data_IF_805218179954
#
_entry.id   IF_805218179954
#
_cell.length_a   1.000
_cell.length_b   1.000
_cell.length_c   1.000
_cell.angle_alpha   90.00
_cell.angle_beta   90.00
_cell.angle_gamma   90.00
#
_symmetry.space_group_name_H-M   'P 1'
#
loop_
_entity.id
_entity.type
_entity.pdbx_description
1 polymer ?
#
# COMPACT_ATOMS: atom_id res chain seq x y z
N UNK A 1 -50.15 7.43 25.25
CA UNK A 1 -48.95 7.84 26.06
C UNK A 1 -47.93 6.39 25.91
N UNK A 2 -48.25 4.79 26.62
CA UNK A 2 -47.85 3.73 26.90
C UNK A 2 -47.13 3.63 25.55
N UNK A 3 -48.29 3.76 24.38
CA UNK A 3 -47.83 2.79 23.05
C UNK A 3 -46.79 4.13 22.35
N UNK A 4 -46.72 4.84 22.34
CA UNK A 4 -45.52 5.96 21.66
C UNK A 4 -44.33 5.54 22.14
N UNK A 5 -44.45 5.14 23.39
CA UNK A 5 -42.57 5.24 24.45
C UNK A 5 -42.45 3.35 23.89
N UNK A 6 -43.25 2.63 23.85
CA UNK A 6 -42.53 1.61 23.32
C UNK A 6 -42.11 1.47 21.52
N UNK A 7 -42.97 2.44 21.21
CA UNK A 7 -42.41 2.23 19.66
C UNK A 7 -41.45 3.49 19.39
N UNK A 8 -40.87 4.08 20.01
CA UNK A 8 -39.52 5.40 20.04
C UNK A 8 -38.56 4.29 20.79
N UNK A 9 -38.75 3.46 22.02
CA UNK A 9 -37.88 1.94 22.47
C UNK A 9 -37.21 0.96 21.01
N UNK A 10 -38.46 0.90 20.28
CA UNK A 10 -38.40 -0.51 19.34
C UNK A 10 -37.09 0.21 18.05
N UNK A 11 -37.72 1.42 17.85
CA UNK A 11 -36.95 2.53 16.97
C UNK A 11 -35.45 2.32 17.06
N UNK A 12 -34.86 2.91 18.34
CA UNK A 12 -34.17 3.10 18.97
C UNK A 12 -33.04 1.77 18.87
N UNK A 13 -33.77 0.61 19.30
CA UNK A 13 -32.76 -0.98 19.17
C UNK A 13 -32.96 -1.52 17.91
N UNK A 14 -33.73 -0.89 16.82
CA UNK A 14 -33.32 -1.27 15.29
C UNK A 14 -32.07 -0.24 15.09
N UNK A 15 -32.56 1.07 15.08
CA UNK A 15 -30.75 2.17 14.69
C UNK A 15 -29.94 1.53 15.20
N UNK A 16 -29.58 0.77 16.79
CA UNK A 16 -28.16 0.42 17.51
C UNK A 16 -27.98 -0.76 16.50
N UNK A 17 -28.80 -1.46 16.78
CA UNK A 17 -28.54 -3.13 15.83
C UNK A 17 -27.85 -2.77 14.14
N UNK A 18 -28.76 -1.84 13.22
CA UNK A 18 -28.34 -1.29 12.07
C UNK A 18 -26.87 -0.59 12.07
N UNK A 19 -26.73 0.46 13.10
CA UNK A 19 -25.28 0.97 13.57
C UNK A 19 -23.98 -0.22 13.65
N UNK A 20 -24.82 -1.33 14.30
CA UNK A 20 -23.70 -2.02 15.01
C UNK A 20 -23.50 -3.08 13.33
N UNK A 21 -24.44 -3.05 12.30
CA UNK A 21 -24.07 -4.22 11.65
C UNK A 21 -23.82 -3.59 10.73
N UNK A 22 -23.28 -2.47 10.44
CA UNK A 22 -22.86 -1.30 9.66
C UNK A 22 -21.57 -1.03 9.36
N UNK A 23 -21.01 -1.74 10.75
CA UNK A 23 -19.32 -1.00 11.20
C UNK A 23 -19.07 0.00 11.40
N UNK A 24 -20.00 0.73 11.16
CA UNK A 24 -19.82 2.53 10.79
C UNK A 24 -19.18 3.25 12.01
N UNK A 25 -19.59 2.47 13.49
CA UNK A 25 -18.46 3.16 14.61
C UNK A 25 -17.16 2.43 13.90
N UNK A 26 -16.25 1.66 13.20
CA UNK A 26 -15.63 1.03 13.39
C UNK A 26 -14.69 1.84 12.19
N UNK A 27 -15.48 2.52 11.43
CA UNK A 27 -15.24 3.29 10.04
C UNK A 27 -14.97 4.66 10.84
N UNK A 28 -15.70 5.06 11.55
CA UNK A 28 -15.83 6.20 12.37
C UNK A 28 -14.61 6.59 12.68
N UNK A 29 -14.30 5.52 13.72
CA UNK A 29 -13.04 5.39 14.67
C UNK A 29 -12.10 5.59 14.06
N UNK A 30 -11.33 4.79 13.21
CA UNK A 30 -10.73 4.47 11.86
C UNK A 30 -10.37 6.04 11.28
N UNK A 31 -11.51 6.62 10.82
CA UNK A 31 -10.76 7.84 9.71
C UNK A 31 -10.76 8.82 10.92
N UNK A 32 -10.99 9.31 12.30
CA UNK A 32 -10.84 10.14 13.31
C UNK A 32 -9.35 9.81 14.00
N UNK A 33 -8.92 8.36 14.11
CA UNK A 33 -7.76 8.07 14.73
C UNK A 33 -5.92 8.01 13.89
N UNK A 34 -6.59 8.26 12.58
CA UNK A 34 -5.48 7.73 11.93
C UNK A 34 -5.12 8.51 10.73
N UNK A 35 -3.99 8.91 10.67
CA UNK A 35 -3.67 9.85 9.69
C UNK A 35 -3.51 9.57 8.40
N UNK A 36 -3.68 10.18 7.19
CA UNK A 36 -3.67 9.73 5.95
C UNK A 36 -3.04 8.87 5.24
N UNK A 37 -1.72 8.85 5.80
CA UNK A 37 -0.91 8.02 5.17
C UNK A 37 -1.25 6.46 5.63
N UNK A 38 -1.77 6.66 7.09
CA UNK A 38 -1.67 4.97 7.62
C UNK A 38 -2.57 4.81 6.93
N UNK A 39 -4.06 5.75 6.99
CA UNK A 39 -5.27 5.27 5.86
C UNK A 39 -5.18 4.25 4.84
N UNK A 40 -4.61 5.10 3.80
CA UNK A 40 -3.69 4.61 2.56
C UNK A 40 -2.76 3.16 2.29
N UNK A 41 -2.76 3.22 3.59
CA UNK A 41 -1.45 1.91 3.57
C UNK A 41 -2.58 0.35 3.75
N UNK A 42 -3.29 0.95 5.24
CA UNK A 42 -4.14 -0.28 5.49
C UNK A 42 -5.43 -0.48 4.83
N UNK A 43 -5.81 0.52 3.62
CA UNK A 43 -7.40 0.30 2.53
C UNK A 43 -6.41 -0.43 1.38
N UNK A 44 -5.45 -0.16 1.18
CA UNK A 44 -4.56 -1.02 0.50
C UNK A 44 -4.01 -2.76 0.80
N UNK A 45 -3.97 -2.59 1.95
CA UNK A 45 -3.99 -3.71 2.67
C UNK A 45 -4.58 -5.01 3.00
N UNK A 46 -6.13 -3.76 3.26
CA UNK A 46 -7.29 -4.88 3.45
C UNK A 46 -8.32 -5.40 2.17
N UNK A 47 -8.76 -3.88 1.73
CA UNK A 47 -9.37 -3.87 0.97
C UNK A 47 -8.83 -3.79 -0.81
N UNK A 48 -7.69 -4.11 -1.30
CA UNK A 48 -7.09 -3.85 -2.68
C UNK A 48 -6.55 -5.45 -2.59
N UNK A 49 -6.91 -6.00 -3.96
CA UNK A 49 -6.40 -7.24 -4.31
C UNK A 49 -4.75 -7.58 -4.41
N UNK A 50 -4.56 -6.19 -4.74
CA UNK A 50 -2.70 -6.05 -4.76
C UNK A 50 -2.13 -5.94 -3.84
N UNK A 51 -2.73 -5.37 -2.29
CA UNK A 51 -1.99 -4.99 -1.57
C UNK A 51 -1.03 -3.77 -1.45
N UNK A 52 -0.87 -3.12 -0.30
CA UNK A 52 0.03 -2.07 -0.07
C UNK A 52 1.38 -2.81 -0.43
N UNK A 53 2.42 -3.87 0.51
CA UNK A 53 3.40 -4.42 0.37
C UNK A 53 3.58 -5.94 0.39
N UNK A 54 2.29 -6.34 -0.28
CA UNK A 54 1.58 -7.77 -0.19
C UNK A 54 1.37 -8.17 -1.39
N UNK A 55 1.41 -9.22 -2.08
CA UNK A 55 1.00 -9.80 -3.07
C UNK A 55 1.97 -8.85 -4.24
N UNK A 56 1.32 -8.42 -4.98
CA UNK A 56 1.75 -7.08 -6.20
C UNK A 56 2.26 -6.08 -5.94
N UNK A 57 1.96 -5.66 -4.25
CA UNK A 57 2.27 -4.17 -3.98
C UNK A 57 2.59 -3.06 -4.63
N UNK A 58 0.73 -3.00 -5.19
CA UNK A 58 0.47 -1.83 -5.87
C UNK A 58 0.61 -0.68 -5.34
N UNK A 59 0.48 -0.50 -3.90
CA UNK A 59 0.09 0.42 -2.98
C UNK A 59 1.98 1.12 -2.62
N UNK A 60 2.50 0.02 -2.67
CA UNK A 60 4.02 0.88 -2.52
C UNK A 60 4.72 1.42 -3.78
N UNK A 61 4.66 0.74 -4.94
CA UNK A 61 4.57 1.12 -6.19
C UNK A 61 4.31 2.57 -6.17
N UNK A 62 2.74 2.88 -6.33
CA UNK A 62 2.17 4.12 -5.84
C UNK A 62 2.92 5.19 -5.14
N UNK A 63 3.12 4.49 -4.17
CA UNK A 63 3.77 5.78 -3.02
C UNK A 63 5.28 5.88 -3.35
N UNK A 64 5.42 5.37 -3.90
CA UNK A 64 6.98 5.50 -4.53
C UNK A 64 6.98 6.99 -5.52
N UNK A 65 6.10 6.55 -6.67
CA UNK A 65 6.06 7.24 -7.47
C UNK A 65 5.64 8.58 -6.89
N UNK A 66 4.48 8.27 -6.15
CA UNK A 66 3.59 9.74 -5.68
C UNK A 66 4.98 10.78 -4.88
N UNK A 67 5.72 9.87 -4.22
CA UNK A 67 6.79 10.77 -2.95
C UNK A 67 8.23 11.04 -4.02
N UNK A 68 8.73 10.19 -5.15
CA UNK A 68 9.64 11.06 -5.29
C UNK A 68 9.30 11.47 -6.55
N UNK A 69 8.50 11.36 -7.14
CA UNK A 69 8.16 12.02 -8.66
C UNK A 69 9.03 11.28 -10.07
N UNK A 70 10.03 10.59 -9.74
CA UNK A 70 10.96 9.70 -10.73
C UNK A 70 10.04 9.74 -11.97
N UNK A 71 11.21 10.58 -12.99
CA UNK A 71 10.75 10.87 -14.49
C UNK A 71 10.58 9.39 -15.25
N UNK A 72 11.88 8.68 -14.81
CA UNK A 72 11.79 7.74 -15.58
C UNK A 72 11.15 6.14 -14.53
N UNK A 73 10.94 5.21 -15.10
CA UNK A 73 10.30 3.95 -14.47
C UNK A 73 11.36 3.13 -14.28
N UNK A 74 11.94 3.04 -12.60
CA UNK A 74 12.40 2.48 -11.88
C UNK A 74 12.30 1.13 -12.71
N UNK A 75 13.45 -0.30 -12.42
CA UNK A 75 13.30 -1.35 -12.09
C UNK A 75 12.01 -1.94 -11.10
N UNK A 76 11.18 -2.98 -11.62
CA UNK A 76 10.62 -3.47 -10.71
C UNK A 76 10.56 -5.06 -10.68
N UNK A 77 11.16 -5.27 -9.53
CA UNK A 77 11.39 -7.24 -8.99
C UNK A 77 10.41 -7.34 -7.52
N UNK A 78 9.71 -8.07 -8.27
CA UNK A 78 9.08 -8.87 -7.17
C UNK A 78 9.32 -10.55 -6.58
N UNK A 79 10.08 -10.74 -5.87
CA UNK A 79 10.55 -12.02 -5.28
C UNK A 79 9.60 -12.78 -5.13
N UNK A 80 8.42 -12.91 -4.36
CA UNK A 80 6.78 -13.97 -4.02
C UNK A 80 6.34 -14.15 -5.44
N UNK A 81 6.32 -13.43 -6.44
CA UNK A 81 5.60 -14.08 -7.70
C UNK A 81 6.63 -14.10 -8.99
N UNK A 82 6.96 -15.44 -9.43
CA UNK A 82 7.84 -15.48 -10.80
C UNK A 82 6.91 -15.05 -12.04
N UNK A 83 5.65 -15.30 -12.03
CA UNK A 83 5.05 -14.87 -13.09
C UNK A 83 3.70 -13.92 -13.20
N UNK A 84 3.55 -12.98 -12.57
CA UNK A 84 2.23 -11.58 -12.65
C UNK A 84 3.18 -10.66 -13.02
N UNK A 85 2.12 -9.78 -14.12
CA UNK A 85 2.35 -8.46 -14.54
C UNK A 85 2.36 -7.64 -13.48
N UNK A 86 3.96 -7.04 -13.36
CA UNK A 86 4.60 -6.34 -12.31
C UNK A 86 3.75 -5.11 -12.69
N UNK A 87 3.89 -4.00 -12.24
CA UNK A 87 2.93 -2.59 -11.79
C UNK A 87 3.67 -1.53 -12.55
N UNK A 88 4.31 -2.07 -13.69
CA UNK A 88 5.39 -0.81 -14.31
C UNK A 88 4.16 0.23 -15.17
N UNK A 89 2.98 -0.51 -15.16
CA UNK A 89 1.84 0.29 -15.94
C UNK A 89 1.73 1.59 -14.79
N UNK A 90 1.53 1.72 -13.89
CA UNK A 90 2.15 2.55 -12.90
C UNK A 90 2.95 4.20 -12.99
N UNK A 91 3.72 3.38 -13.82
CA UNK A 91 4.91 4.40 -14.19
C UNK A 91 4.76 5.01 -15.65
N UNK A 92 3.77 4.31 -16.24
CA UNK A 92 3.24 4.82 -17.27
C UNK A 92 3.34 6.10 -18.26
N UNK A 93 4.63 6.08 -18.79
CA UNK A 93 4.91 7.50 -19.39
C UNK A 93 4.85 7.30 -20.73
N UNK A 94 4.69 7.99 -22.03
CA UNK A 94 4.62 7.98 -23.65
C UNK A 94 5.94 7.27 -23.90
N UNK A 95 7.13 7.68 -23.60
CA UNK A 95 8.47 7.35 -23.28
C UNK A 95 9.12 6.23 -22.18
N UNK A 96 8.91 5.09 -22.70
CA UNK A 96 9.51 4.07 -21.42
C UNK A 96 10.99 4.01 -21.22
N UNK A 97 11.43 5.21 -20.73
CA UNK A 97 13.05 4.73 -20.28
C UNK A 97 12.93 4.02 -18.98
N UNK A 98 12.98 3.04 -19.25
CA UNK A 98 13.65 2.07 -17.71
C UNK A 98 15.18 2.84 -17.18
N UNK A 99 14.96 3.20 -15.71
CA UNK A 99 16.16 3.79 -15.27
C UNK A 99 16.62 2.21 -14.43
N UNK A 100 17.82 1.81 -15.15
CA UNK A 100 18.69 0.63 -14.12
C UNK A 100 19.33 0.67 -12.91
N UNK A 101 19.32 2.36 -12.66
CA UNK A 101 19.87 3.20 -10.85
C UNK A 101 19.14 2.45 -10.19
N UNK A 102 17.67 2.83 -10.34
CA UNK A 102 17.03 2.36 -9.76
C UNK A 102 15.78 1.46 -9.55
N UNK A 103 15.45 0.75 -8.39
CA UNK A 103 15.38 -0.50 -8.02
C UNK A 103 13.88 -0.25 -7.21
N UNK A 104 12.86 -0.59 -7.54
CA UNK A 104 11.93 -1.01 -6.12
C UNK A 104 11.49 -2.82 -5.96
N UNK A 105 12.15 -3.20 -5.03
CA UNK A 105 12.28 -4.63 -5.06
C UNK A 105 11.23 -4.72 -3.45
N UNK A 106 10.18 -6.26 -4.19
CA UNK A 106 8.81 -6.38 -3.52
C UNK A 106 9.12 -7.49 -3.27
N UNK A 107 8.31 -7.70 -1.92
CA UNK A 107 8.44 -8.79 -1.01
C UNK A 107 9.74 -8.95 -0.86
N UNK A 108 10.40 -8.45 -0.40
CA UNK A 108 11.85 -8.84 -0.06
C UNK A 108 12.32 -9.40 1.29
N UNK A 109 12.76 -10.65 1.01
CA UNK A 109 13.43 -11.55 2.27
C UNK A 109 14.87 -11.58 2.53
N UNK A 110 15.13 -11.39 4.03
CA UNK A 110 16.73 -11.11 4.22
C UNK A 110 17.32 -12.16 3.70
N UNK A 111 16.92 -13.59 3.24
CA UNK A 111 17.86 -14.41 2.69
C UNK A 111 18.10 -14.24 1.24
N UNK A 112 17.98 -13.40 0.54
CA UNK A 112 18.44 -12.28 -0.42
C UNK A 112 19.50 -11.18 -0.52
N UNK A 113 20.19 -11.17 0.56
CA UNK A 113 20.80 -9.59 0.57
C UNK A 113 21.85 -9.47 -0.27
N UNK A 114 22.78 -10.73 -1.15
CA UNK A 114 23.17 -10.32 -2.34
C UNK A 114 22.44 -9.03 -3.39
N UNK A 115 21.29 -9.43 -3.16
CA UNK A 115 20.43 -8.32 -4.78
C UNK A 115 21.00 -6.95 -3.73
N UNK A 116 20.69 -6.40 -2.78
CA UNK A 116 20.95 -5.27 -2.59
C UNK A 116 22.47 -4.57 -2.47
N UNK A 117 23.40 -5.32 -2.19
CA UNK A 117 24.51 -5.50 -1.93
C UNK A 117 25.19 -4.12 -2.55
N UNK A 118 24.76 -3.62 -3.97
CA UNK A 118 25.06 -3.10 -4.80
C UNK A 118 24.93 -1.57 -4.48
N UNK A 119 23.35 -1.32 -3.84
CA UNK A 119 22.44 -0.64 -3.82
C UNK A 119 22.50 0.41 -2.46
N UNK A 120 21.95 1.62 -2.83
CA UNK A 120 21.47 2.48 -1.28
C UNK A 120 20.02 2.17 -0.87
N UNK A 121 19.71 2.37 0.08
CA UNK A 121 18.41 1.95 0.43
C UNK A 121 17.68 3.30 0.33
N UNK A 122 16.85 4.04 -0.55
CA UNK A 122 16.10 5.17 -0.29
C UNK A 122 15.34 5.25 0.26
N UNK A 123 13.95 3.80 0.38
CA UNK A 123 12.87 4.38 1.30
C UNK A 123 12.80 2.65 1.33
N UNK A 124 12.43 2.44 2.85
CA UNK A 124 12.03 1.58 3.29
C UNK A 124 10.86 0.72 4.08
N UNK A 125 10.08 0.07 3.89
CA UNK A 125 8.97 -0.75 4.43
C UNK A 125 8.53 -1.78 4.76
N UNK A 126 8.86 -1.95 6.09
CA UNK A 126 8.94 -3.63 6.94
C UNK A 126 10.15 -4.22 6.35
N UNK A 127 11.20 -3.65 6.11
CA UNK A 127 11.82 -4.95 5.62
C UNK A 127 11.79 -5.89 4.15
N UNK A 128 10.14 -5.29 4.01
CA UNK A 128 9.69 -6.32 2.56
C UNK A 128 9.98 -5.53 1.34
N UNK A 129 9.36 -4.30 1.03
CA UNK A 129 9.37 -3.15 0.22
C UNK A 129 10.65 -2.39 0.15
N UNK A 130 11.31 -2.32 -0.82
CA UNK A 130 12.81 -1.11 -0.54
C UNK A 130 12.61 -0.84 -1.86
N UNK A 131 12.88 0.76 -1.75
CA UNK A 131 13.03 1.42 -2.83
C UNK A 131 14.72 1.66 -2.99
N UNK A 132 15.61 1.50 -3.75
CA UNK A 132 17.11 1.24 -3.73
C UNK A 132 17.65 2.31 -5.49
N UNK A 133 18.72 2.74 -4.96
CA UNK A 133 19.37 3.28 -6.00
C UNK A 133 21.11 2.81 -5.86
N UNK A 134 21.38 2.59 -7.27
CA UNK A 134 22.68 2.01 -7.30
C UNK A 134 23.97 2.94 -6.98
N UNK A 135 24.87 2.10 -5.69
CA UNK A 135 26.21 3.09 -5.60
C UNK A 135 26.43 3.52 -6.99
N UNK A 136 26.96 4.72 -6.95
CA UNK A 136 27.76 5.66 -8.35
C UNK A 136 29.36 4.75 -7.46
N UNK A 137 29.75 3.69 -7.79
CA UNK A 137 31.20 3.00 -8.10
C UNK A 137 31.62 4.20 -8.52
N UNK A 138 32.39 4.92 -7.33
CA UNK A 138 33.46 5.81 -7.59
C UNK A 138 34.79 4.99 -8.32
N UNK A 139 35.12 5.09 -9.06
CA UNK A 139 36.23 4.69 -10.57
C UNK A 139 37.45 5.44 -9.94
#
# INVERSE_FOLDING_TARGET
MKKNIVNIFILLALSLILLKNLETFKETYFVLTKDYNQRFKESYEKDQFSGYCSKEAHGYVHHIKTKYKDKNTPLIINLEQKNRKLPHWIFYNKHKVIDDNKLILLNYDNSKKNLIKNFTIIDNYNNKCLYLERKNGNN
#
